data_IF_609781873492
#
_entry.id   IF_609781873492
#
_cell.length_a   1.000
_cell.length_b   1.000
_cell.length_c   1.000
_cell.angle_alpha   90.00
_cell.angle_beta   90.00
_cell.angle_gamma   90.00
#
_symmetry.space_group_name_H-M   'P 1'
#
loop_
_entity.id
_entity.type
_entity.pdbx_description
1 polymer ?
#
# COMPACT_ATOMS: atom_id res chain seq x y z
N UNK A 1 -65.14 8.43 -51.16
CA UNK A 1 -63.76 7.97 -50.86
C UNK A 1 -62.65 8.97 -50.36
N UNK A 2 -62.37 8.98 -49.55
CA UNK A 2 -61.05 10.12 -48.47
C UNK A 2 -59.64 9.35 -48.67
N UNK A 3 -58.38 9.64 -49.15
CA UNK A 3 -57.32 9.15 -49.47
C UNK A 3 -56.94 9.66 -48.30
N UNK A 4 -56.21 9.21 -47.21
CA UNK A 4 -55.00 9.38 -46.16
C UNK A 4 -53.62 9.34 -46.75
N UNK A 5 -52.80 10.35 -47.03
CA UNK A 5 -51.81 10.43 -47.29
C UNK A 5 -50.67 10.37 -45.92
N UNK A 6 -49.88 9.37 -45.71
CA UNK A 6 -49.54 9.27 -44.33
C UNK A 6 -47.97 9.79 -44.90
N UNK A 7 -47.68 10.75 -43.79
CA UNK A 7 -46.54 11.74 -44.49
C UNK A 7 -45.48 10.72 -43.05
N UNK A 8 -44.40 10.04 -43.91
CA UNK A 8 -43.04 9.14 -42.88
C UNK A 8 -41.97 10.25 -42.53
N UNK A 9 -42.08 10.64 -41.48
CA UNK A 9 -40.79 11.69 -40.71
C UNK A 9 -39.55 10.70 -40.71
N UNK A 10 -39.08 11.00 -41.79
CA UNK A 10 -37.49 10.62 -41.55
C UNK A 10 -36.73 11.42 -40.40
N UNK A 11 -36.44 10.37 -39.38
CA UNK A 11 -35.72 11.12 -38.04
C UNK A 11 -34.40 11.31 -39.16
N UNK A 12 -33.97 12.28 -39.10
CA UNK A 12 -32.17 12.33 -39.35
C UNK A 12 -31.34 11.82 -38.05
N UNK A 13 -31.07 11.06 -38.06
CA UNK A 13 -29.73 10.64 -37.53
C UNK A 13 -29.05 11.61 -37.35
N UNK A 14 -28.15 12.65 -36.51
CA UNK A 14 -27.62 13.58 -36.62
C UNK A 14 -26.17 12.84 -36.50
N UNK A 15 -24.94 13.43 -36.76
CA UNK A 15 -23.88 12.62 -36.68
C UNK A 15 -23.49 12.38 -35.55
N UNK A 16 -22.98 11.05 -35.44
CA UNK A 16 -22.51 10.74 -34.38
C UNK A 16 -21.06 11.41 -33.88
N UNK A 17 -20.68 12.23 -33.38
CA UNK A 17 -19.69 12.69 -33.09
C UNK A 17 -18.76 11.64 -32.69
N UNK A 18 -17.74 11.08 -33.47
CA UNK A 18 -16.80 9.93 -33.03
C UNK A 18 -16.16 10.45 -31.77
N UNK A 19 -16.45 9.81 -30.40
CA UNK A 19 -15.76 10.25 -29.60
C UNK A 19 -14.04 10.22 -30.09
N UNK A 20 -13.14 10.69 -29.92
CA UNK A 20 -11.86 11.00 -30.35
C UNK A 20 -11.23 9.65 -29.13
N UNK A 21 -10.25 9.24 -29.62
CA UNK A 21 -9.81 8.25 -28.36
C UNK A 21 -8.21 9.18 -27.72
N UNK A 22 -8.49 9.55 -26.28
CA UNK A 22 -7.36 10.33 -25.59
C UNK A 22 -6.16 9.18 -25.63
N UNK A 23 -5.27 9.74 -25.94
CA UNK A 23 -3.44 9.25 -25.43
C UNK A 23 -3.09 9.50 -24.07
N UNK A 24 -3.02 8.97 -23.59
CA UNK A 24 -2.30 9.26 -22.05
C UNK A 24 -0.85 8.40 -22.04
N UNK A 25 0.44 9.40 -21.88
CA UNK A 25 1.61 8.21 -21.56
C UNK A 25 1.88 8.36 -20.48
N UNK A 26 2.80 6.85 -19.91
CA UNK A 26 2.81 7.22 -18.72
C UNK A 26 4.23 6.39 -18.68
N UNK A 27 5.01 7.41 -17.68
CA UNK A 27 6.28 7.11 -17.47
C UNK A 27 6.83 7.63 -16.05
N UNK A 28 7.66 6.91 -15.34
CA UNK A 28 8.26 7.61 -14.11
C UNK A 28 9.57 6.42 -14.02
N UNK A 29 10.78 7.47 -13.22
CA UNK A 29 11.87 6.50 -12.80
C UNK A 29 12.19 6.92 -12.15
N UNK A 30 12.72 6.11 -11.06
CA UNK A 30 13.12 6.15 -9.66
C UNK A 30 14.61 5.51 -9.86
N UNK A 31 15.90 6.59 -8.83
CA UNK A 31 17.04 6.09 -8.85
C UNK A 31 16.94 5.73 -7.48
N UNK A 32 17.80 5.01 -6.43
CA UNK A 32 17.30 4.65 -5.01
C UNK A 32 18.78 4.26 -4.60
N UNK A 33 19.63 5.02 -3.83
CA UNK A 33 20.96 4.13 -3.05
C UNK A 33 20.39 3.99 -1.62
N UNK A 34 20.25 2.63 -1.13
CA UNK A 34 19.76 1.86 0.20
C UNK A 34 20.79 1.35 0.58
N UNK A 35 21.21 1.68 2.26
CA UNK A 35 21.98 0.97 2.95
C UNK A 35 21.37 0.69 4.27
N UNK A 36 21.90 -0.80 4.43
CA UNK A 36 21.39 -1.30 5.65
C UNK A 36 22.12 -1.93 6.67
N UNK A 37 22.36 -1.96 7.74
CA UNK A 37 23.52 -2.51 8.79
C UNK A 37 22.41 -2.79 9.88
N UNK A 38 23.11 -3.94 10.03
CA UNK A 38 22.01 -5.14 11.33
C UNK A 38 23.09 -5.81 12.24
N UNK A 39 22.96 -5.71 13.43
CA UNK A 39 23.84 -6.38 14.00
C UNK A 39 24.12 -7.99 13.98
N UNK A 40 22.99 -8.47 13.76
CA UNK A 40 23.11 -9.80 13.29
C UNK A 40 23.88 -10.41 11.83
N UNK A 41 24.16 -9.36 11.67
CA UNK A 41 24.75 -9.96 9.93
C UNK A 41 26.44 -9.40 10.04
N UNK A 42 27.36 -9.78 9.12
CA UNK A 42 29.04 -9.91 9.25
C UNK A 42 28.92 -8.35 8.65
N UNK A 43 28.51 -8.14 7.37
CA UNK A 43 28.36 -6.78 6.52
C UNK A 43 27.14 -6.72 6.56
N UNK A 44 27.23 -4.86 6.09
CA UNK A 44 26.38 -3.89 5.82
C UNK A 44 25.37 -4.61 4.58
N UNK A 45 24.93 -4.40 3.89
CA UNK A 45 24.26 -4.33 2.19
C UNK A 45 24.22 -2.88 2.23
N UNK A 46 24.41 -2.65 0.48
CA UNK A 46 24.30 -1.24 -0.69
C UNK A 46 23.42 -1.88 -1.66
N UNK A 47 22.76 -0.87 -1.55
CA UNK A 47 22.08 -1.35 -3.24
C UNK A 47 21.75 0.10 -3.65
N UNK A 48 22.74 -0.08 -5.12
CA UNK A 48 21.85 1.17 -5.80
C UNK A 48 20.84 0.84 -7.00
N UNK A 49 19.62 1.02 -6.86
CA UNK A 49 18.74 0.41 -8.05
C UNK A 49 18.05 1.91 -8.81
N UNK A 50 17.96 1.35 -10.02
CA UNK A 50 17.04 1.76 -11.21
C UNK A 50 15.52 1.11 -11.21
N UNK A 51 14.51 1.67 -11.22
CA UNK A 51 13.71 1.18 -11.50
C UNK A 51 12.70 2.18 -13.05
N UNK A 52 12.74 1.72 -13.76
CA UNK A 52 11.30 2.60 -14.74
C UNK A 52 10.37 2.01 -15.30
N UNK A 53 8.83 2.77 -15.26
CA UNK A 53 7.86 2.20 -15.29
C UNK A 53 7.15 2.57 -16.76
N UNK A 54 7.22 1.86 -17.75
CA UNK A 54 6.69 2.33 -19.18
C UNK A 54 5.20 2.41 -19.50
N UNK A 55 4.22 3.08 -19.83
CA UNK A 55 3.10 2.68 -20.28
C UNK A 55 2.38 3.50 -21.31
N UNK A 56 0.89 3.18 -21.49
CA UNK A 56 -0.51 3.85 -22.18
C UNK A 56 -1.28 3.64 -21.78
N UNK A 57 -2.68 4.71 -21.81
CA UNK A 57 -3.32 4.94 -21.38
C UNK A 57 -4.36 5.05 -22.68
N UNK A 58 -5.43 4.57 -23.02
CA UNK A 58 -6.08 4.82 -24.41
C UNK A 58 -7.38 4.68 -23.57
N UNK A 59 -8.24 5.80 -23.48
CA UNK A 59 -9.60 6.00 -23.30
C UNK A 59 -11.31 6.35 -24.58
N UNK A 60 -11.84 6.00 -24.70
CA UNK A 60 -13.26 6.07 -25.53
C UNK A 60 -14.39 6.12 -25.09
N UNK A 61 -15.20 7.21 -24.65
CA UNK A 61 -16.15 7.24 -24.13
C UNK A 61 -16.05 6.92 -22.24
N UNK A 62 -16.85 6.14 -21.96
CA UNK A 62 -16.56 5.70 -20.75
C UNK A 62 -16.02 4.44 -20.47
N UNK A 63 -14.63 3.48 -21.81
CA UNK A 63 -14.05 2.28 -21.70
C UNK A 63 -12.86 3.44 -21.86
N UNK A 64 -11.47 2.44 -20.64
CA UNK A 64 -9.86 2.98 -21.18
C UNK A 64 -9.49 2.15 -21.11
N UNK A 65 -8.47 1.26 -21.65
CA UNK A 65 -7.32 0.18 -21.72
C UNK A 65 -6.31 0.54 -21.07
N UNK A 66 -5.60 0.18 -20.35
CA UNK A 66 -4.18 0.90 -19.88
C UNK A 66 -3.04 -0.69 -19.61
N UNK A 67 -1.64 -0.66 -20.36
CA UNK A 67 -0.99 -1.44 -20.20
C UNK A 67 0.26 -0.42 -19.64
N UNK A 68 1.01 -0.96 -18.70
CA UNK A 68 1.79 -0.55 -18.21
C UNK A 68 3.67 -1.56 -17.63
N UNK A 69 4.33 -1.26 -18.44
CA UNK A 69 5.83 -2.51 -17.89
C UNK A 69 6.72 -1.62 -17.06
N UNK A 70 7.08 -2.58 -16.05
CA UNK A 70 8.11 -2.34 -15.51
C UNK A 70 9.66 -2.99 -15.80
N UNK A 71 10.78 -2.61 -15.19
CA UNK A 71 11.65 -2.85 -15.22
C UNK A 71 12.77 -2.08 -13.88
N UNK A 72 13.62 -3.38 -13.27
CA UNK A 72 14.18 -3.03 -11.57
C UNK A 72 15.60 -3.36 -12.04
N UNK A 73 16.66 -2.42 -12.30
CA UNK A 73 18.16 -3.10 -12.08
C UNK A 73 18.75 -2.95 -11.22
N UNK A 74 19.51 -3.30 -10.35
CA UNK A 74 20.59 -3.51 -9.24
C UNK A 74 22.29 -2.68 -10.31
N UNK A 75 22.81 -1.33 -10.16
CA UNK A 75 23.63 -0.89 -10.50
C UNK A 75 24.88 -1.35 -9.49
N UNK A 76 24.32 -1.41 -8.36
CA UNK A 76 25.34 -1.63 -7.28
C UNK A 76 24.29 -3.25 -6.46
N UNK A 77 24.71 -3.77 -6.62
CA UNK A 77 24.56 -5.35 -6.34
C UNK A 77 25.14 -6.17 -4.78
N UNK A 78 25.77 -5.12 -3.81
CA UNK A 78 26.71 -5.66 -2.74
C UNK A 78 25.64 -5.88 -1.65
N UNK A 79 24.07 -6.65 -1.95
CA UNK A 79 23.22 -6.93 -0.96
C UNK A 79 22.78 -7.99 -1.23
N UNK A 80 21.78 -8.88 -0.21
CA UNK A 80 21.13 -9.48 -0.89
C UNK A 80 19.71 -9.23 -1.02
N UNK A 81 19.21 -10.05 -2.44
CA UNK A 81 18.20 -9.18 -2.57
C UNK A 81 16.62 -10.23 -2.08
N UNK A 82 17.29 -10.93 -1.49
CA UNK A 82 15.72 -12.02 -0.83
C UNK A 82 16.09 -13.38 -1.51
N UNK A 83 16.96 -13.35 -3.32
CA UNK A 83 16.48 -14.43 -3.88
C UNK A 83 18.04 -14.68 -4.69
N UNK A 84 18.89 -13.09 -4.33
CA UNK A 84 20.27 -13.82 -5.57
C UNK A 84 21.54 -13.03 -3.93
N UNK A 85 22.20 -12.94 -4.51
CA UNK A 85 23.30 -12.25 -3.72
C UNK A 85 24.10 -12.85 -2.23
N UNK A 86 24.54 -12.59 -1.75
CA UNK A 86 25.74 -12.61 -0.48
C UNK A 86 24.30 -13.00 1.01
N UNK A 87 23.82 -13.84 0.84
CA UNK A 87 23.27 -14.60 1.63
C UNK A 87 23.63 -13.93 3.51
N UNK A 88 24.57 -13.72 3.32
CA UNK A 88 25.66 -13.43 4.61
C UNK A 88 25.10 -12.00 4.93
N UNK A 89 24.54 -11.07 3.88
CA UNK A 89 24.16 -10.05 4.40
C UNK A 89 22.35 -9.18 4.48
N UNK A 90 22.01 -8.08 5.49
CA UNK A 90 20.55 -7.73 5.57
C UNK A 90 19.82 -7.84 4.15
N UNK A 91 18.93 -8.26 4.53
CA UNK A 91 18.05 -8.41 3.13
C UNK A 91 17.49 -6.74 2.76
N UNK A 92 17.81 -6.46 1.30
CA UNK A 92 16.91 -5.48 0.59
C UNK A 92 15.95 -6.15 -0.13
N UNK A 93 14.70 -5.98 -0.04
CA UNK A 93 14.06 -7.08 -0.90
C UNK A 93 13.09 -6.30 -2.35
N UNK A 94 14.47 -5.98 -2.91
CA UNK A 94 14.20 -5.11 -4.71
C UNK A 94 15.31 -5.97 -5.32
N UNK A 95 14.37 -7.38 -6.01
CA UNK A 95 15.43 -7.65 -6.98
C UNK A 95 15.33 -7.42 -8.03
N UNK A 96 16.42 -7.62 -9.04
CA UNK A 96 16.32 -7.36 -10.46
C UNK A 96 14.96 -8.09 -11.15
N UNK A 97 14.03 -7.13 -11.93
CA UNK A 97 12.94 -7.84 -12.48
C UNK A 97 12.37 -6.74 -13.80
N UNK A 98 12.12 -7.68 -14.76
CA UNK A 98 10.98 -7.44 -15.92
C UNK A 98 9.48 -7.47 -15.64
N UNK A 99 8.83 -7.18 -15.60
CA UNK A 99 7.82 -7.47 -15.43
C UNK A 99 6.42 -6.74 -16.01
N UNK A 100 5.35 -7.02 -16.77
CA UNK A 100 3.72 -6.16 -16.88
C UNK A 100 3.52 -6.12 -15.09
N UNK A 101 3.51 -4.72 -14.93
CA UNK A 101 2.85 -3.99 -14.33
C UNK A 101 1.40 -4.04 -13.93
N UNK A 102 1.15 -3.22 -14.72
CA UNK A 102 -0.74 -3.35 -14.85
C UNK A 102 -1.09 -3.55 -16.42
N UNK A 103 -1.87 -4.53 -16.54
CA UNK A 103 -2.64 -4.58 -18.17
C UNK A 103 -4.85 -4.59 -17.51
N UNK A 104 -4.75 -3.80 -17.58
CA UNK A 104 -6.31 -3.99 -17.71
C UNK A 104 -7.57 -2.89 -18.07
N UNK A 105 -8.39 -2.92 -18.67
CA UNK A 105 -9.98 -2.53 -18.96
C UNK A 105 -10.43 -1.49 -18.18
N UNK A 106 -11.17 -0.83 -18.19
CA UNK A 106 -11.84 -0.04 -17.38
C UNK A 106 -13.22 0.31 -17.99
N UNK A 107 -14.16 0.32 -17.24
CA UNK A 107 -15.42 0.62 -17.69
C UNK A 107 -16.07 1.79 -16.55
N UNK A 108 -16.07 2.84 -16.57
CA UNK A 108 -16.33 4.31 -16.16
C UNK A 108 -17.37 4.76 -16.69
N UNK A 109 -19.04 4.98 -16.02
CA UNK A 109 -20.00 5.60 -15.89
C UNK A 109 -20.87 5.57 -14.80
N UNK A 110 -20.77 6.71 -14.11
CA UNK A 110 -21.64 6.88 -12.95
C UNK A 110 -22.92 6.22 -13.08
N UNK A 111 -23.26 5.35 -11.55
CA UNK A 111 -22.87 5.42 -10.70
C UNK A 111 -21.38 4.73 -10.38
N UNK A 112 -21.37 3.57 -11.47
CA UNK A 112 -20.05 2.41 -11.75
C UNK A 112 -18.77 2.40 -12.42
N UNK A 113 -17.85 2.26 -11.56
CA UNK A 113 -16.74 2.17 -12.31
C UNK A 113 -16.08 0.45 -12.19
N UNK A 114 -15.97 -0.71 -13.07
CA UNK A 114 -15.53 -1.34 -13.19
C UNK A 114 -14.25 -2.02 -13.85
N UNK A 115 -13.25 -2.51 -13.10
CA UNK A 115 -11.91 -2.34 -13.59
C UNK A 115 -11.20 -3.79 -13.48
N UNK A 116 -10.96 -4.43 -14.64
CA UNK A 116 -10.72 -5.88 -15.10
C UNK A 116 -9.20 -6.18 -15.42
N UNK A 117 -8.60 -7.06 -15.15
CA UNK A 117 -7.08 -7.46 -15.29
C UNK A 117 -6.40 -7.01 -14.15
N UNK A 118 -4.71 -6.82 -14.62
CA UNK A 118 -4.08 -6.60 -14.00
C UNK A 118 -3.79 -5.46 -13.19
N UNK A 119 -4.02 -4.98 -12.20
CA UNK A 119 -3.86 -3.42 -11.50
C UNK A 119 -3.37 -3.07 -10.44
N UNK A 120 -3.07 -2.20 -9.73
CA UNK A 120 -2.98 -1.57 -8.80
C UNK A 120 -4.27 -1.41 -8.08
N UNK A 121 -3.87 -2.15 -6.57
CA UNK A 121 -5.00 -1.81 -5.24
C UNK A 121 -4.77 -1.22 -4.15
N UNK A 122 -5.08 -0.33 -3.92
CA UNK A 122 -5.16 -0.08 -2.44
C UNK A 122 -6.12 0.41 -1.98
N UNK A 123 -6.86 0.04 -0.33
CA UNK A 123 -7.83 0.01 0.28
C UNK A 123 -7.64 0.66 1.10
N UNK A 124 -8.37 2.12 1.69
CA UNK A 124 -8.22 3.20 2.93
C UNK A 124 -6.30 3.38 2.89
N UNK A 125 -6.31 3.05 3.75
CA UNK A 125 -4.75 3.63 4.53
C UNK A 125 -3.61 2.68 3.63
N UNK A 126 -4.48 2.08 2.83
CA UNK A 126 -3.06 0.48 2.77
C UNK A 126 -2.82 -0.72 3.82
N UNK A 127 -3.85 -0.30 4.82
CA UNK A 127 -2.86 -1.22 6.12
C UNK A 127 -3.04 -2.64 5.95
N UNK A 128 -4.33 -3.33 5.47
CA UNK A 128 -4.82 -5.06 5.32
C UNK A 128 -4.49 -5.17 3.75
N UNK A 129 -4.74 -4.37 2.30
CA UNK A 129 -4.80 -4.27 0.81
C UNK A 129 -3.65 -2.82 0.65
N UNK A 130 -3.00 -3.25 -0.22
CA UNK A 130 -2.24 -2.07 -0.69
C UNK A 130 -0.98 -2.54 -1.65
N UNK A 131 -0.37 -1.73 -2.35
CA UNK A 131 0.18 -1.80 -3.41
C UNK A 131 2.16 -2.11 -3.15
N UNK A 132 1.95 -1.90 -2.34
CA UNK A 132 3.35 -1.73 -1.71
C UNK A 132 4.34 -0.98 -2.37
N UNK A 133 3.96 0.29 -2.78
CA UNK A 133 4.78 1.54 -3.68
C UNK A 133 6.48 1.93 -4.00
N UNK A 134 6.71 1.29 -2.06
CA UNK A 134 8.03 1.85 -1.93
C UNK A 134 9.31 0.52 -2.09
N UNK A 135 8.35 -0.41 -1.88
CA UNK A 135 9.37 -1.28 -3.06
C UNK A 135 9.79 -1.40 -4.46
N UNK A 136 10.88 -1.28 -4.95
CA UNK A 136 10.81 -1.25 -6.94
C UNK A 136 9.82 -2.19 -7.04
N UNK A 137 9.36 -3.44 -7.00
CA UNK A 137 8.88 -4.33 -7.76
C UNK A 137 7.42 -4.25 -6.75
N UNK A 138 6.69 -3.30 -6.89
CA UNK A 138 5.75 -2.98 -6.34
C UNK A 138 4.12 -4.11 -6.32
N UNK A 139 3.40 -4.48 -5.35
CA UNK A 139 2.24 -5.70 -5.51
C UNK A 139 1.30 -5.25 -6.54
N UNK A 140 0.87 -5.91 -7.34
CA UNK A 140 -0.37 -5.84 -7.89
C UNK A 140 -1.22 -7.19 -8.53
N UNK A 141 -2.70 -6.84 -8.48
CA UNK A 141 -3.28 -7.94 -8.17
C UNK A 141 -4.13 -8.09 -9.45
N UNK A 142 -4.12 -9.71 -10.21
CA UNK A 142 -5.27 -10.22 -10.86
C UNK A 142 -6.60 -9.79 -10.32
N UNK A 143 -7.28 -9.16 -11.03
CA UNK A 143 -8.98 -9.02 -9.91
C UNK A 143 -9.95 -8.25 -11.18
N UNK A 144 -11.13 -8.57 -10.73
CA UNK A 144 -12.25 -7.76 -11.14
C UNK A 144 -12.51 -6.80 -9.77
N UNK A 145 -12.65 -5.61 -10.15
CA UNK A 145 -12.78 -4.15 -8.65
C UNK A 145 -14.17 -3.38 -9.60
N UNK A 146 -15.06 -3.43 -8.57
CA UNK A 146 -16.41 -2.97 -9.25
C UNK A 146 -16.40 -1.73 -7.68
N UNK A 147 -16.72 -0.90 -8.33
CA UNK A 147 -16.96 0.17 -7.31
C UNK A 147 -17.93 1.07 -7.73
N UNK A 148 -19.03 1.36 -6.53
CA UNK A 148 -20.41 1.78 -7.16
C UNK A 148 -20.67 2.81 -5.93
N UNK A 149 -21.30 4.32 -6.30
CA UNK A 149 -21.70 5.15 -5.65
C UNK A 149 -22.93 5.34 -5.71
N UNK A 150 -23.45 4.97 -5.37
CA UNK A 150 -25.19 5.00 -5.75
C UNK A 150 -25.96 6.08 -5.33
N UNK A 151 -25.57 7.01 -4.02
CA UNK A 151 -26.11 8.30 -4.23
C UNK A 151 -24.60 8.73 -3.14
N UNK A 152 -24.69 10.05 -3.04
CA UNK A 152 -23.53 11.45 -2.78
C UNK A 152 -23.21 10.69 -1.56
N UNK A 153 -22.09 10.50 -1.07
CA UNK A 153 -21.82 9.82 0.16
C UNK A 153 -21.75 8.72 0.73
N UNK A 154 -22.53 7.84 -0.12
CA UNK A 154 -22.20 6.15 0.00
C UNK A 154 -21.02 5.55 -1.15
N UNK A 155 -20.36 5.18 -0.91
CA UNK A 155 -19.97 4.27 -1.89
C UNK A 155 -19.38 2.82 -1.45
N UNK A 156 -19.52 1.88 -2.30
CA UNK A 156 -19.88 0.34 -2.22
C UNK A 156 -18.40 0.12 -3.30
N UNK A 157 -17.27 -0.54 -2.80
CA UNK A 157 -16.18 -1.30 -3.36
C UNK A 157 -15.64 -2.32 -2.90
N UNK A 158 -16.14 -3.27 -4.36
CA UNK A 158 -15.91 -4.88 -4.49
C UNK A 158 -14.91 -5.29 -4.84
N UNK A 159 -14.05 -6.21 -4.68
CA UNK A 159 -12.58 -6.69 -5.69
C UNK A 159 -12.94 -8.41 -5.17
N UNK A 160 -12.43 -8.38 -6.57
CA UNK A 160 -12.45 -10.32 -6.48
C UNK A 160 -11.06 -10.45 -7.24
N UNK A 161 -10.01 -10.87 -6.39
CA UNK A 161 -8.88 -11.07 -6.97
C UNK A 161 -8.03 -12.19 -7.06
N UNK A 162 -7.57 -12.77 -8.11
CA UNK A 162 -7.37 -14.72 -8.15
C UNK A 162 -5.69 -14.79 -8.76
N UNK A 163 -5.49 -13.62 -8.06
CA UNK A 163 -3.68 -14.23 -8.19
C UNK A 163 -2.93 -12.56 -7.37
N UNK A 164 -2.12 -12.75 -6.97
CA UNK A 164 -1.16 -11.31 -6.03
C UNK A 164 0.52 -11.71 -6.59
N UNK A 165 0.39 -10.66 -7.61
CA UNK A 165 2.04 -10.43 -7.73
C UNK A 165 3.02 -9.61 -6.50
N UNK A 166 3.73 -10.20 -6.45
CA UNK A 166 4.04 -9.92 -5.18
C UNK A 166 5.67 -9.19 -5.68
N UNK A 167 6.40 -8.53 -4.71
CA UNK A 167 7.44 -7.79 -4.51
C UNK A 167 8.61 -8.61 -5.11
N UNK A 168 8.55 -10.01 -5.04
CA UNK A 168 10.02 -10.69 -5.56
C UNK A 168 10.05 -11.04 -7.15
N UNK A 169 9.39 -10.54 -7.50
CA UNK A 169 9.41 -10.41 -9.19
C UNK A 169 9.08 -11.92 -9.74
N UNK A 170 9.55 -11.89 -11.30
CA UNK A 170 9.74 -12.75 -12.12
C UNK A 170 9.83 -13.95 -11.40
N UNK A 171 11.01 -13.42 -10.26
CA UNK A 171 11.87 -14.60 -10.82
C UNK A 171 11.95 -15.20 -8.86
N UNK A 172 10.67 -14.55 -8.65
CA UNK A 172 10.11 -15.34 -7.04
C UNK A 172 9.86 -16.85 -6.73
N UNK A 173 10.39 -16.92 -5.79
CA UNK A 173 10.21 -18.65 -5.69
C UNK A 173 10.64 -19.39 -3.80
N UNK A 174 9.62 -20.67 -3.95
CA UNK A 174 9.66 -20.63 -2.05
C UNK A 174 9.19 -20.01 -1.35
N UNK A 175 9.09 -19.09 -0.04
CA UNK A 175 8.74 -19.04 0.02
C UNK A 175 8.38 -17.37 -0.19
N UNK A 176 9.30 -17.22 -1.13
CA UNK A 176 9.27 -15.66 -1.92
C UNK A 176 8.40 -15.85 -3.11
N UNK A 177 7.86 -16.27 -3.20
CA UNK A 177 6.78 -16.84 -4.50
C UNK A 177 6.74 -15.15 -5.44
N UNK A 178 6.70 -14.98 -6.95
CA UNK A 178 6.68 -14.05 -7.80
C UNK A 178 4.77 -13.89 -7.82
N UNK A 179 4.07 -14.78 -7.35
CA UNK A 179 3.31 -14.33 -7.23
C UNK A 179 2.46 -15.72 -6.50
N UNK A 180 1.13 -15.20 -5.60
CA UNK A 180 0.47 -15.98 -4.79
C UNK A 180 -0.98 -16.33 -5.17
N UNK A 181 -1.37 -17.45 -5.74
CA UNK A 181 -2.84 -17.69 -6.18
C UNK A 181 -4.00 -17.99 -4.79
N UNK A 182 -5.34 -17.73 -5.61
CA UNK A 182 -6.06 -17.64 -4.39
C UNK A 182 -7.28 -16.96 -4.56
N UNK A 183 -7.80 -17.42 -3.44
CA UNK A 183 -10.01 -16.71 -3.99
C UNK A 183 -9.92 -15.49 -2.74
N UNK A 184 -9.30 -13.96 -2.85
CA UNK A 184 -9.22 -12.99 -2.65
C UNK A 184 -10.63 -12.18 -2.95
N UNK A 185 -10.85 -12.08 -1.53
CA UNK A 185 -12.44 -11.08 -1.59
C UNK A 185 -12.16 -9.77 -0.65
N UNK A 186 -12.13 -8.83 -1.53
CA UNK A 186 -12.21 -6.74 -0.65
C UNK A 186 -13.73 -6.48 -1.12
N UNK A 187 -13.93 -6.04 0.23
CA UNK A 187 -15.36 -5.71 0.32
C UNK A 187 -15.16 -4.42 1.28
N UNK A 188 -15.50 -2.97 0.93
CA UNK A 188 -15.31 -1.61 1.41
C UNK A 188 -17.32 -1.41 1.49
N UNK A 189 -17.22 -0.86 2.53
CA UNK A 189 -18.55 0.09 2.50
C UNK A 189 -18.42 1.83 3.28
N UNK A 190 -17.95 2.66 2.63
CA UNK A 190 -17.97 3.80 3.24
C UNK A 190 -19.30 4.45 3.26
N UNK A 191 -19.57 4.93 4.11
CA UNK A 191 -20.46 6.24 4.57
C UNK A 191 -20.11 7.61 5.17
N UNK A 192 -20.09 8.67 4.01
CA UNK A 192 -19.55 10.10 4.81
C UNK A 192 -20.59 10.34 6.32
N UNK A 193 -20.18 10.61 7.04
CA UNK A 193 -21.05 11.26 8.13
C UNK A 193 -20.33 12.99 8.69
N UNK A 194 -21.20 13.33 9.48
CA UNK A 194 -20.28 14.91 9.91
C UNK A 194 -19.15 14.61 10.42
N UNK A 195 -18.74 12.85 11.29
CA UNK A 195 -16.96 12.94 11.82
C UNK A 195 -16.62 12.45 10.67
N UNK A 196 -16.76 12.61 9.72
CA UNK A 196 -15.54 11.73 8.70
C UNK A 196 -16.20 10.72 8.03
N UNK A 197 -15.58 9.66 7.19
CA UNK A 197 -16.14 8.90 6.19
C UNK A 197 -16.35 7.34 7.26
N UNK A 198 -16.74 6.88 7.89
CA UNK A 198 -17.08 5.76 8.28
C UNK A 198 -17.38 4.73 7.38
N UNK A 199 -15.95 3.56 7.55
CA UNK A 199 -15.76 2.03 6.40
C UNK A 199 -16.68 1.33 7.49
N UNK A 200 -17.30 0.28 6.63
CA UNK A 200 -17.23 -0.71 7.43
C UNK A 200 -16.50 -2.08 5.84
N UNK A 201 -15.62 -3.05 6.60
CA UNK A 201 -15.26 -3.87 5.93
C UNK A 201 -14.99 -5.30 5.49
N UNK A 202 -14.74 -6.30 5.02
CA UNK A 202 -14.87 -7.44 5.37
C UNK A 202 -13.04 -7.62 4.03
N UNK A 203 -12.60 -8.40 4.38
CA UNK A 203 -11.18 -8.72 3.97
C UNK A 203 -11.07 -10.42 3.96
N UNK A 204 -11.26 -11.36 2.70
CA UNK A 204 -10.62 -12.32 2.87
C UNK A 204 -10.18 -13.00 1.76
N UNK A 205 -8.37 -13.02 2.72
CA UNK A 205 -6.99 -13.66 1.89
C UNK A 205 -7.48 -15.20 1.39
N UNK A 206 -7.56 -15.72 0.47
CA UNK A 206 -6.71 -16.88 0.33
C UNK A 206 -5.88 -17.30 0.01
N UNK A 207 -4.22 -17.70 0.45
CA UNK A 207 -3.06 -17.34 -0.19
C UNK A 207 -2.56 -19.15 -0.33
N UNK A 208 -3.11 -19.94 -1.36
CA UNK A 208 -2.92 -21.18 -2.23
C UNK A 208 -1.91 -22.09 -2.43
N UNK A 209 -0.66 -21.36 -2.06
CA UNK A 209 0.34 -21.46 -2.24
C UNK A 209 1.02 -22.24 -0.75
N UNK A 210 1.34 -23.58 -0.77
CA UNK A 210 1.73 -24.36 0.44
C UNK A 210 3.21 -23.46 0.75
N UNK A 211 4.18 -23.53 -0.24
CA UNK A 211 5.52 -22.65 -0.14
C UNK A 211 5.47 -21.70 0.74
N UNK A 212 4.33 -20.69 1.27
CA UNK A 212 4.16 -19.69 1.41
C UNK A 212 3.55 -20.40 2.66
N UNK A 213 4.51 -19.71 3.84
CA UNK A 213 4.15 -20.42 4.94
C UNK A 213 3.10 -21.67 5.50
N UNK A 214 2.89 -22.61 4.53
CA UNK A 214 2.13 -23.81 4.60
C UNK A 214 0.64 -23.26 4.55
N UNK A 215 -0.13 -22.11 3.72
CA UNK A 215 -1.52 -21.71 4.11
C UNK A 215 -1.56 -21.15 5.28
N UNK A 216 -0.60 -20.41 6.30
CA UNK A 216 -0.87 -19.97 7.55
C UNK A 216 -0.85 -18.75 7.21
N UNK A 217 -0.80 -17.61 6.76
CA UNK A 217 -1.38 -16.58 5.51
C UNK A 217 -2.75 -16.50 5.22
N UNK A 218 -3.59 -17.43 5.17
CA UNK A 218 -4.83 -17.19 4.49
C UNK A 218 -6.00 -16.81 5.78
N UNK A 219 -6.62 -16.00 5.31
CA UNK A 219 -7.29 -15.52 7.10
C UNK A 219 -8.68 -14.22 6.38
N UNK A 220 -9.59 -14.54 7.68
CA UNK A 220 -11.10 -13.58 7.15
C UNK A 220 -10.78 -12.38 7.95
N UNK A 221 -10.40 -11.27 7.73
CA UNK A 221 -10.78 -9.86 8.58
C UNK A 221 -12.17 -9.32 8.40
N UNK A 222 -12.54 -8.27 9.64
CA UNK A 222 -13.89 -7.53 9.60
C UNK A 222 -13.63 -6.48 10.37
N UNK A 223 -13.86 -5.56 9.82
CA UNK A 223 -13.82 -4.03 10.72
C UNK A 223 -14.67 -2.98 10.51
N UNK A 224 -14.07 -2.44 11.20
CA UNK A 224 -14.70 -0.44 10.86
C UNK A 224 -13.67 0.16 10.96
N UNK A 225 -13.63 1.16 10.72
CA UNK A 225 -12.65 2.29 10.32
C UNK A 225 -13.51 3.68 10.07
N UNK A 226 -12.87 4.54 11.01
CA UNK A 226 -13.76 6.26 11.21
C UNK A 226 -12.66 7.06 10.66
N UNK A 227 -12.29 7.54 9.74
CA UNK A 227 -11.33 8.42 9.54
C UNK A 227 -11.93 10.08 8.95
N UNK A 228 -11.50 10.95 9.82
CA UNK A 228 -11.95 12.82 9.38
C UNK A 228 -11.28 12.99 10.11
N UNK A 229 -11.23 14.33 9.15
CA UNK A 229 -10.56 15.65 9.39
C UNK A 229 -10.98 16.97 9.88
N UNK A 230 -11.07 17.86 10.67
CA UNK A 230 -11.67 19.25 11.19
C UNK A 230 -10.71 20.03 11.23
N UNK A 231 -11.38 21.62 10.92
CA UNK A 231 -11.08 22.85 10.80
C UNK A 231 -11.00 22.99 12.53
N UNK A 232 -10.31 23.26 13.25
CA UNK A 232 -10.76 23.65 14.47
C UNK A 232 -10.14 25.16 14.82
N UNK A 233 -9.76 25.62 13.99
CA UNK A 233 -9.47 26.93 13.71
C UNK A 233 -8.65 27.15 12.51
N UNK A 234 -8.77 28.99 12.29
CA UNK A 234 -9.07 29.26 11.29
C UNK A 234 -6.91 28.82 10.39
N UNK A 235 -6.01 28.33 10.96
CA UNK A 235 -5.03 27.74 10.23
C UNK A 235 -4.68 26.40 11.10
N UNK A 236 -5.48 25.92 12.03
CA UNK A 236 -5.33 24.65 12.61
C UNK A 236 -6.23 23.51 12.26
N UNK A 237 -5.80 22.63 11.90
CA UNK A 237 -6.84 21.49 11.51
C UNK A 237 -6.07 19.80 11.84
N UNK A 238 -7.26 19.43 12.72
CA UNK A 238 -7.45 18.09 13.63
C UNK A 238 -7.46 17.20 12.16
N UNK A 239 -6.71 16.01 12.03
CA UNK A 239 -6.79 14.77 11.42
C UNK A 239 -7.23 13.80 12.37
N UNK A 240 -7.97 12.14 11.99
CA UNK A 240 -7.71 11.73 13.53
C UNK A 240 -8.51 10.46 12.06
N UNK A 241 -7.91 9.16 12.89
CA UNK A 241 -8.24 7.97 12.57
C UNK A 241 -8.76 6.71 14.19
N UNK A 242 -9.87 6.28 13.87
CA UNK A 242 -9.90 5.30 14.56
C UNK A 242 -10.74 3.61 14.15
N UNK A 243 -9.87 3.03 14.46
CA UNK A 243 -9.95 1.18 13.56
C UNK A 243 -10.00 0.13 14.49
N UNK A 244 -11.21 -1.02 14.05
CA UNK A 244 -11.19 -1.96 14.94
C UNK A 244 -11.26 -2.88 13.99
N UNK A 245 -10.90 -4.10 14.07
CA UNK A 245 -11.09 -5.20 12.94
C UNK A 245 -10.80 -6.56 13.93
N UNK A 246 -11.63 -7.85 13.80
CA UNK A 246 -11.27 -9.09 13.82
C UNK A 246 -11.10 -9.91 13.04
N UNK A 247 -9.85 -10.70 13.17
CA UNK A 247 -9.32 -11.98 12.01
C UNK A 247 -9.14 -13.07 12.42
N UNK A 248 -9.64 -13.91 12.10
CA UNK A 248 -9.62 -15.45 12.15
C UNK A 248 -9.08 -16.43 11.09
N UNK A 249 -8.61 -17.65 11.34
CA UNK A 249 -8.03 -18.41 9.84
C UNK A 249 -9.13 -18.37 9.14
N UNK A 250 -8.99 -18.33 7.72
CA UNK A 250 -9.72 -19.20 6.41
C UNK A 250 -9.16 -19.80 5.15
N UNK A 251 -10.32 -20.62 4.84
CA UNK A 251 -10.02 -21.49 3.58
C UNK A 251 -9.21 -22.52 4.30
N UNK A 252 -7.91 -22.85 3.53
CA UNK A 252 -7.12 -23.87 3.90
C UNK A 252 -6.19 -23.84 5.16
N UNK A 253 -6.08 -22.38 5.99
CA UNK A 253 -5.47 -21.97 6.71
C UNK A 253 -5.67 -23.33 8.26
N UNK A 254 -4.01 -24.07 8.55
CA UNK A 254 -3.88 -25.25 9.04
C UNK A 254 -4.49 -25.18 10.51
N UNK A 255 -4.58 -23.79 11.33
CA UNK A 255 -4.49 -23.06 12.49
C UNK A 255 -5.44 -22.17 13.24
N UNK A 256 -6.56 -22.68 13.53
CA UNK A 256 -7.39 -21.82 14.47
C UNK A 256 -7.08 -20.85 15.26
N UNK A 257 -7.22 -19.86 14.99
CA UNK A 257 -7.28 -18.50 15.85
C UNK A 257 -7.98 -17.40 15.86
N UNK A 258 -7.75 -16.68 16.38
CA UNK A 258 -8.85 -14.99 16.46
C UNK A 258 -8.10 -13.84 17.86
N UNK A 259 -7.80 -13.00 16.23
CA UNK A 259 -6.86 -11.88 16.95
C UNK A 259 -7.41 -10.63 16.37
N UNK A 260 -7.68 -9.22 17.15
CA UNK A 260 -8.07 -8.36 17.09
C UNK A 260 -6.97 -7.37 16.94
N UNK A 261 -7.71 -6.04 16.05
CA UNK A 261 -6.82 -5.23 15.25
C UNK A 261 -7.08 -3.68 16.11
N UNK A 262 -6.76 -3.27 16.59
CA UNK A 262 -6.62 -1.38 17.16
C UNK A 262 -5.95 -0.13 16.59
N UNK A 263 -6.46 1.03 15.78
CA UNK A 263 -5.62 1.69 16.11
C UNK A 263 -6.62 3.30 16.47
N UNK A 264 -5.72 4.11 17.27
CA UNK A 264 -6.40 4.89 17.19
C UNK A 264 -4.95 6.18 16.95
N UNK A 265 -4.83 7.27 15.89
CA UNK A 265 -4.35 8.36 15.32
C UNK A 265 -4.78 9.33 15.30
N UNK A 266 -4.25 10.56 15.54
CA UNK A 266 -4.79 11.95 15.30
C UNK A 266 -3.26 12.54 14.84
N UNK A 267 -3.58 13.58 14.12
CA UNK A 267 -2.50 14.41 13.76
C UNK A 267 -2.92 16.16 13.66
N UNK A 268 -2.32 16.96 14.36
CA UNK A 268 -3.09 18.45 14.49
C UNK A 268 -1.77 18.86 13.45
N UNK A 269 -2.20 19.75 12.08
CA UNK A 269 -1.66 20.70 10.87
C UNK A 269 -2.11 22.13 11.53
N UNK A 270 -1.02 22.80 11.58
CA UNK A 270 -0.86 24.11 12.18
C UNK A 270 0.35 25.15 11.38
N UNK A 271 -0.52 26.12 10.61
CA UNK A 271 0.76 26.73 9.81
C UNK A 271 2.23 26.15 9.59
N UNK A 272 2.22 25.12 8.64
CA UNK A 272 2.82 23.95 8.53
C UNK A 272 3.44 23.34 9.42
N UNK A 273 3.27 22.98 10.31
CA UNK A 273 3.38 22.36 11.56
C UNK A 273 2.67 21.19 11.44
N UNK A 274 3.29 20.10 11.53
CA UNK A 274 2.53 18.86 11.81
C UNK A 274 2.81 18.10 13.21
N UNK A 275 1.47 17.83 14.14
CA UNK A 275 2.45 16.88 15.12
C UNK A 275 1.42 16.10 14.95
N UNK A 276 1.88 14.72 15.71
CA UNK A 276 1.02 13.25 15.22
C UNK A 276 1.67 12.48 16.38
N UNK A 277 0.39 11.50 16.65
CA UNK A 277 0.51 10.78 17.92
C UNK A 277 -0.04 9.45 17.39
N UNK A 278 -0.51 8.23 17.52
CA UNK A 278 -0.87 7.01 17.51
C UNK A 278 -0.72 6.04 18.07
N UNK A 279 -1.83 4.87 18.45
CA UNK A 279 -1.43 3.81 19.29
C UNK A 279 -2.37 2.44 18.01
N UNK A 280 -1.01 1.70 17.73
CA UNK A 280 -1.74 0.72 17.29
C UNK A 280 -1.57 -1.15 17.97
N UNK A 281 -2.30 -1.88 17.66
CA UNK A 281 -2.09 -2.92 18.11
C UNK A 281 -2.50 -4.04 16.63
N UNK A 282 -1.82 -5.08 17.14
CA UNK A 282 -1.86 -5.86 15.87
C UNK A 282 -1.65 -7.37 17.21
N UNK A 283 -2.81 -7.56 17.29
CA UNK A 283 -3.21 -8.74 18.62
C UNK A 283 -3.04 -9.96 18.05
N UNK A 284 -2.72 -11.08 19.75
CA UNK A 284 -2.51 -12.25 19.14
C UNK A 284 -3.17 -13.04 20.04
N UNK A 285 -3.39 -14.17 19.46
CA UNK A 285 -4.23 -15.31 20.21
C UNK A 285 -3.57 -16.26 21.01
N UNK A 286 -3.20 -17.36 20.68
CA UNK A 286 -2.44 -18.27 21.82
C UNK A 286 -0.97 -17.70 21.71
N UNK A 287 -0.01 -17.01 21.32
CA UNK A 287 1.57 -16.94 21.25
C UNK A 287 2.25 -17.98 20.36
N UNK A 288 1.08 -18.73 19.00
CA UNK A 288 1.79 -19.38 17.92
C UNK A 288 1.72 -18.43 17.36
N UNK A 289 3.21 -18.78 15.92
CA UNK A 289 3.61 -18.51 14.85
C UNK A 289 2.43 -18.00 14.13
N UNK A 290 2.67 -16.84 13.55
CA UNK A 290 1.27 -16.50 12.35
C UNK A 290 -0.38 -16.89 12.85
N UNK A 291 -0.49 -16.92 14.14
CA UNK A 291 -1.77 -16.63 15.10
C UNK A 291 -2.39 -15.16 15.54
N UNK A 292 -1.22 -14.91 15.47
CA UNK A 292 -1.64 -12.85 16.03
C UNK A 292 -2.33 -12.38 14.69
N UNK A 293 -2.56 -11.02 14.17
CA UNK A 293 -3.18 -10.31 13.43
C UNK A 293 -2.03 -10.40 12.14
N UNK A 294 -2.78 -10.89 11.36
CA UNK A 294 -0.98 -10.85 10.12
C UNK A 294 -1.86 -9.56 8.90
N UNK A 295 -1.23 -9.11 8.06
CA UNK A 295 -1.36 -8.20 7.14
C UNK A 295 -0.80 -8.45 5.61
N UNK A 296 -0.81 -10.17 5.24
CA UNK A 296 -0.24 -10.02 3.99
C UNK A 296 -0.16 -9.09 2.79
N UNK A 297 -1.32 -9.02 3.02
CA UNK A 297 -1.34 -7.73 1.60
C UNK A 297 -1.57 -6.40 1.86
N UNK A 298 -0.97 -6.01 2.96
CA UNK A 298 -0.88 -4.91 3.47
C UNK A 298 0.97 -3.97 2.28
N UNK A 299 0.49 -2.56 2.50
CA UNK A 299 1.67 -1.91 2.78
C UNK A 299 1.89 -1.48 3.90
N UNK A 300 3.07 -2.51 4.13
CA UNK A 300 3.05 -2.85 6.22
C UNK A 300 4.36 -1.33 6.01
N UNK A 301 5.18 -1.00 4.66
CA UNK A 301 6.34 -0.05 4.90
C UNK A 301 5.56 1.11 5.60
N UNK A 302 4.45 1.17 5.78
CA UNK A 302 3.46 2.91 6.13
C UNK A 302 3.83 2.67 7.28
N UNK A 303 3.74 1.20 8.50
CA UNK A 303 3.15 1.64 9.43
C UNK A 303 4.60 0.57 10.35
N UNK A 304 4.41 0.66 11.51
CA UNK A 304 5.36 -0.27 12.27
C UNK A 304 7.03 0.57 12.30
N UNK A 305 7.21 1.01 11.37
CA UNK A 305 8.61 1.66 11.23
C UNK A 305 9.15 1.66 9.99
N UNK A 306 10.18 2.22 9.56
CA UNK A 306 11.00 2.11 8.50
C UNK A 306 12.26 0.59 8.20
N UNK A 307 12.85 0.32 9.48
CA UNK A 307 13.70 -0.55 9.95
C UNK A 307 13.02 -1.93 9.68
N UNK A 308 11.84 -2.60 9.28
CA UNK A 308 11.17 -3.65 8.82
C UNK A 308 11.19 -4.98 9.24
N UNK A 309 11.20 -4.24 10.09
CA UNK A 309 11.35 -5.55 12.14
C UNK A 309 9.72 -5.94 11.96
N UNK A 310 8.64 -5.42 11.72
CA UNK A 310 7.37 -6.06 11.73
C UNK A 310 6.68 -6.06 10.88
N UNK A 311 7.34 -6.67 9.76
CA UNK A 311 6.55 -6.52 8.49
C UNK A 311 5.68 -8.03 8.82
N UNK A 312 6.10 -9.03 9.46
CA UNK A 312 5.27 -9.96 10.11
C UNK A 312 5.31 -9.92 11.16
N UNK A 313 3.84 -9.96 12.08
CA UNK A 313 3.37 -9.82 13.04
C UNK A 313 3.82 -11.12 14.20
N UNK A 314 4.81 -10.63 15.26
CA UNK A 314 5.17 -11.36 16.03
C UNK A 314 4.20 -12.24 16.74
N UNK A 315 4.63 -13.58 17.26
CA UNK A 315 3.74 -14.58 17.73
C UNK A 315 2.95 -14.04 18.44
N UNK A 316 3.42 -13.19 19.94
CA UNK A 316 2.77 -12.60 20.59
C UNK A 316 2.30 -11.26 20.74
N UNK A 317 1.54 -10.90 19.05
CA UNK A 317 1.02 -9.66 18.80
C UNK A 317 2.45 -8.55 18.70
N UNK A 318 1.90 -7.54 18.24
CA UNK A 318 2.77 -6.07 18.50
C UNK A 318 1.82 -5.05 19.27
N UNK A 319 2.19 -4.04 19.91
CA UNK A 319 1.66 -2.83 20.65
C UNK A 319 2.86 -1.24 19.85
N UNK A 320 1.98 -0.64 19.16
CA UNK A 320 3.25 0.10 18.79
C UNK A 320 2.40 1.72 19.09
N UNK A 321 3.21 2.19 20.02
CA UNK A 321 2.99 3.43 20.30
C UNK A 321 3.90 4.75 19.45
N UNK A 322 3.26 5.06 18.77
CA UNK A 322 3.99 6.33 18.01
C UNK A 322 3.91 7.73 18.15
N UNK A 323 4.43 8.27 18.20
CA UNK A 323 5.39 10.48 18.05
C UNK A 323 5.84 10.65 17.28
N UNK A 324 5.49 11.71 16.71
CA UNK A 324 6.00 12.60 15.55
C UNK A 324 6.00 13.87 15.41
N UNK A 325 6.64 14.82 14.57
CA UNK A 325 5.95 15.52 14.48
C UNK A 325 7.55 16.24 12.77
N UNK A 326 6.66 17.09 12.21
CA UNK A 326 7.38 17.99 11.44
C UNK A 326 6.78 19.53 10.32
N UNK A 327 7.62 19.51 9.57
CA UNK A 327 7.44 20.56 9.00
C UNK A 327 7.55 20.90 7.30
N UNK A 328 6.51 21.73 6.94
CA UNK A 328 6.63 21.69 5.22
C UNK A 328 6.63 23.43 4.95
N UNK A 329 7.44 23.26 3.88
CA UNK A 329 7.66 25.04 3.19
C UNK A 329 7.13 24.51 1.72
N UNK A 330 6.61 25.56 1.50
CA UNK A 330 6.29 25.72 -0.03
C UNK A 330 6.71 26.80 -0.79
N UNK A 331 7.35 26.87 -1.90
CA UNK A 331 8.14 28.07 -2.59
C UNK A 331 9.41 28.59 -1.99
N UNK A 332 10.03 27.24 -1.88
CA UNK A 332 11.36 27.71 -1.05
C UNK A 332 12.77 27.80 -2.04
N UNK A 333 13.07 28.86 -2.81
CA UNK A 333 14.33 29.48 -3.22
C UNK A 333 14.11 28.74 -4.46
N UNK A 334 12.83 28.18 -5.33
CA UNK A 334 13.00 27.55 -6.37
C UNK A 334 12.56 25.67 -5.91
N UNK A 335 12.32 25.35 -5.23
CA UNK A 335 11.38 24.28 -4.48
C UNK A 335 10.47 24.40 -4.19
N UNK A 336 9.40 23.58 -4.72
CA UNK A 336 7.59 23.84 -4.84
C UNK A 336 7.12 23.16 -3.85
N UNK A 337 8.24 22.34 -3.04
CA UNK A 337 7.83 21.97 -1.34
C UNK A 337 9.02 21.56 -0.99
N UNK A 338 9.54 21.85 0.23
CA UNK A 338 10.22 21.03 1.36
C UNK A 338 9.89 20.54 2.70
N UNK A 339 9.73 19.68 3.31
CA UNK A 339 9.23 18.85 4.52
C UNK A 339 10.18 18.22 4.79
N UNK A 340 10.37 18.07 6.08
CA UNK A 340 10.98 17.38 7.53
C UNK A 340 10.08 16.85 7.90
N UNK A 341 10.40 15.60 8.72
CA UNK A 341 9.53 14.52 9.57
C UNK A 341 10.46 13.83 10.17
N UNK A 342 9.64 13.54 11.41
CA UNK A 342 10.75 12.60 12.38
C UNK A 342 9.85 11.78 13.56
N UNK A 343 9.43 11.20 13.59
CA UNK A 343 8.66 10.03 14.18
C UNK A 343 9.42 8.60 14.94
N UNK A 344 9.34 8.53 15.72
CA UNK A 344 9.36 7.66 17.26
C UNK A 344 8.43 6.41 17.35
N UNK A 345 8.80 5.40 18.08
CA UNK A 345 7.86 4.23 17.85
C UNK A 345 8.55 3.76 19.14
N UNK A 346 7.54 3.31 19.82
CA UNK A 346 7.83 2.44 21.10
C UNK A 346 6.97 1.07 20.29
N UNK A 347 7.88 -0.38 20.56
CA UNK A 347 7.07 -1.73 20.27
C UNK A 347 7.53 -2.35 21.85
N UNK A 348 5.90 -3.20 21.93
CA UNK A 348 5.41 -3.97 22.87
C UNK A 348 5.49 -5.32 22.50
N UNK A 349 5.34 -6.49 22.77
CA UNK A 349 4.33 -7.66 22.57
C UNK A 349 2.85 -7.19 23.05
N UNK A 350 1.74 -7.80 22.41
CA UNK A 350 0.58 -7.34 22.97
C UNK A 350 0.33 -8.47 24.17
N UNK A 351 0.47 -9.68 24.28
CA UNK A 351 0.41 -11.08 24.94
C UNK A 351 1.28 -10.70 26.37
N UNK A 352 2.30 -10.45 26.15
CA UNK A 352 3.64 -11.06 27.13
C UNK A 352 4.28 -9.05 28.09
N UNK A 353 3.77 -7.78 27.49
CA UNK A 353 4.28 -7.18 27.75
C UNK A 353 5.69 -6.45 27.77
N UNK A 354 6.04 -7.76 27.15
CA UNK A 354 7.86 -7.59 26.70
C UNK A 354 8.31 -6.23 25.44
N UNK A 355 8.98 -5.50 26.13
CA UNK A 355 9.54 -4.25 24.90
C UNK A 355 9.98 -4.90 24.43
N UNK A 356 10.15 -4.74 22.72
CA UNK A 356 10.63 -5.00 21.80
C UNK A 356 11.46 -4.43 21.55
N UNK A 357 11.47 -3.31 21.10
CA UNK A 357 12.52 -2.30 21.13
C UNK A 357 11.77 -0.77 20.98
N UNK A 358 12.88 0.33 20.36
CA UNK A 358 12.45 1.35 20.21
C UNK A 358 13.09 1.84 18.53
N UNK A 359 12.39 2.76 17.83
CA UNK A 359 12.81 3.15 16.74
C UNK A 359 12.34 4.49 16.01
N UNK A 360 13.70 5.25 15.55
CA UNK A 360 13.65 6.55 14.96
C UNK A 360 13.30 6.38 13.46
N UNK A 361 12.52 7.22 13.25
CA UNK A 361 12.10 7.41 11.49
C UNK A 361 12.32 8.55 11.35
N UNK A 362 13.52 9.10 10.53
CA UNK A 362 13.17 10.36 9.82
C UNK A 362 13.28 10.81 8.22
N UNK A 363 12.75 11.68 7.81
CA UNK A 363 12.77 11.90 6.52
C UNK A 363 12.83 13.55 5.60
N UNK A 364 13.67 13.75 5.39
CA UNK A 364 13.46 14.73 4.15
C UNK A 364 12.53 14.63 2.84
N UNK A 365 12.03 15.59 2.02
CA UNK A 365 11.65 15.36 0.97
C UNK A 365 11.42 16.48 0.27
N UNK A 366 12.30 16.93 -1.15
CA UNK A 366 12.26 17.93 -1.96
C UNK A 366 11.63 17.71 -3.37
N UNK A 367 10.65 18.37 -3.55
CA UNK A 367 9.82 18.45 -4.86
C UNK A 367 10.54 19.82 -5.30
N UNK A 368 11.13 19.28 -7.15
CA UNK A 368 11.54 20.24 -8.25
C UNK A 368 10.52 19.21 -9.23
N UNK A 369 9.67 20.60 -9.58
CA UNK A 369 8.73 20.02 -10.43
C UNK A 369 8.39 18.69 -11.08
N UNK A 370 8.57 18.35 -11.75
CA UNK A 370 8.41 16.56 -11.75
C UNK A 370 9.29 15.52 -10.93
N UNK A 371 10.40 16.11 -10.23
CA UNK A 371 11.45 15.55 -9.42
C UNK A 371 11.21 15.58 -7.90
N UNK A 372 10.94 14.63 -7.22
CA UNK A 372 10.84 14.61 -6.05
C UNK A 372 12.10 13.43 -5.61
N UNK A 373 12.92 14.66 -4.75
CA UNK A 373 14.77 13.69 -3.40
C UNK A 373 13.89 13.60 -2.60
N UNK A 374 13.94 12.75 -1.85
CA UNK A 374 13.88 12.33 -0.93
C UNK A 374 15.03 11.66 0.02
N UNK A 375 15.53 11.64 1.48
CA UNK A 375 16.03 11.20 2.65
C UNK A 375 15.82 10.66 3.27
N UNK A 376 15.76 9.25 3.83
CA UNK A 376 15.42 8.96 5.03
C UNK A 376 16.61 8.00 5.64
N UNK A 377 15.97 7.87 7.25
CA UNK A 377 16.46 7.03 8.03
C UNK A 377 15.95 6.59 8.85
N UNK A 378 16.14 5.33 9.44
CA UNK A 378 15.15 4.78 10.43
C UNK A 378 16.41 3.96 11.05
N UNK A 379 16.70 4.37 12.67
CA UNK A 379 17.22 3.72 13.68
C UNK A 379 16.43 2.36 14.67
N UNK A 380 15.96 1.09 14.63
CA UNK A 380 15.70 0.18 15.32
C UNK A 380 16.78 0.03 16.09
N UNK A 381 16.45 -0.02 17.59
CA UNK A 381 17.63 -0.27 19.01
C UNK A 381 16.23 -1.43 20.01
N UNK A 382 16.95 -2.80 19.65
CA UNK A 382 16.12 -4.01 19.70
C UNK A 382 16.18 -3.76 20.91
N UNK A 383 15.55 -4.82 21.75
CA UNK A 383 15.13 -5.34 23.27
C UNK A 383 14.89 -6.50 23.38
N UNK A 384 14.05 -7.06 23.23
CA UNK A 384 13.92 -8.54 23.34
C UNK A 384 13.40 -9.38 21.84
N UNK A 385 13.03 -8.36 20.73
CA UNK A 385 12.90 -8.96 19.44
C UNK A 385 13.77 -8.58 18.33
N UNK A 386 13.98 -8.81 17.51
CA UNK A 386 15.28 -8.63 16.50
C UNK A 386 16.62 -8.32 16.79
N UNK A 387 16.97 -7.59 16.25
CA UNK A 387 18.61 -7.14 16.31
C UNK A 387 18.73 -5.63 15.43
N UNK A 388 19.37 -4.92 16.31
CA UNK A 388 19.41 -3.42 16.51
C UNK A 388 20.31 -3.45 14.68
N UNK A 389 19.62 -1.93 13.91
CA UNK A 389 19.09 -2.08 12.54
C UNK A 389 18.98 -0.59 12.55
N UNK A 390 20.15 0.05 11.60
CA UNK A 390 20.42 1.10 11.02
C UNK A 390 20.19 1.33 9.46
N UNK A 391 19.13 2.08 8.24
CA UNK A 391 18.61 2.02 7.43
C UNK A 391 18.62 3.47 6.93
N UNK A 392 19.29 3.43 5.66
CA UNK A 392 19.39 4.81 5.09
C UNK A 392 19.20 4.60 3.65
N UNK A 393 18.62 5.81 3.39
CA UNK A 393 18.14 6.55 1.88
C UNK A 393 18.12 7.19 1.07
N UNK A 394 18.44 7.49 -0.30
CA UNK A 394 18.83 8.54 -1.03
C UNK A 394 17.63 7.94 -2.05
N UNK A 395 16.78 8.49 -2.38
CA UNK A 395 15.83 8.16 -3.41
C UNK A 395 15.36 9.57 -4.39
N UNK A 396 15.43 9.18 -5.43
CA UNK A 396 14.73 10.41 -6.30
C UNK A 396 14.16 9.49 -7.39
N UNK A 397 12.71 10.20 -7.64
CA UNK A 397 11.55 10.10 -8.41
C UNK A 397 11.23 10.80 -9.24
N UNK A 398 10.70 10.75 -10.54
CA UNK A 398 10.70 11.43 -11.60
C UNK A 398 9.58 10.65 -12.31
N UNK A 399 8.38 11.97 -12.46
CA UNK A 399 7.08 11.57 -13.29
C UNK A 399 6.89 12.32 -14.11
N UNK A 400 7.12 11.90 -15.21
CA UNK A 400 5.94 12.76 -16.97
C UNK A 400 4.96 13.20 -16.46
#
# INVERSE_FOLDING_TARGET
>A
MRFWITTAALVAAGPAFAQQVAFKPLLEARARWEHLDQADFDAASDAVTLRVRAGLELRKGPWSVLGEAQGNLAVVDDYYDGLHGPANRPTIGDPENVAIYRAQLQYRSAPLTVTAGRQRIGLDDERFVGAAQIRNNAQSFDAVRTEIVPVQGLKLDLTYAWDVRTIWGTEGRGARQRGVGGHNVFANLGAATPLGTLTGFAYLVDQDEAEVQGFRLSNQSYGVRLAGARAIAPEAKLRYQLSWARQSDYHHNPTRYRADYWLADAALDVRGWTVNAGYEVLGADGGQTLTSFQTPLGSVFKFQGWADKLTTTPPNGVRDFYAGGGHGWKKLGGIDTLSLQAVWHRYQSDRLDQHYGDEWNLLATAKLRKTQLSVRYARYEADRFAADTSRFWLQMDWVY
#
